data_IF_810869207857
#
_entry.id   IF_810869207857
#
_cell.length_a   1.000
_cell.length_b   1.000
_cell.length_c   1.000
_cell.angle_alpha   90.00
_cell.angle_beta   90.00
_cell.angle_gamma   90.00
#
_symmetry.space_group_name_H-M   'P 1'
#
loop_
_entity.id
_entity.type
_entity.pdbx_description
1 polymer ?
#
# COMPACT_ATOMS: atom_id res chain seq x y z
N UNK A 1 -15.48 28.32 15.77
CA UNK A 1 -15.47 27.60 17.14
C UNK A 1 -14.62 26.62 16.22
N UNK A 2 -13.34 26.57 17.19
CA UNK A 2 -12.16 25.02 16.55
C UNK A 2 -13.10 23.81 17.18
N UNK A 3 -13.29 23.01 16.07
CA UNK A 3 -13.55 21.87 17.32
C UNK A 3 -12.60 21.11 18.34
N UNK A 4 -13.17 20.88 19.13
CA UNK A 4 -12.55 20.79 20.47
C UNK A 4 -11.50 18.88 19.88
N UNK A 5 -10.66 18.85 19.83
CA UNK A 5 -9.66 17.86 20.13
C UNK A 5 -10.33 16.36 21.02
N UNK A 6 -10.77 15.68 19.66
CA UNK A 6 -11.22 14.41 20.02
C UNK A 6 -10.21 13.33 20.86
N UNK A 7 -10.22 13.41 22.20
CA UNK A 7 -9.69 12.60 22.63
C UNK A 7 -10.22 11.25 23.14
N UNK A 8 -10.09 10.53 21.84
CA UNK A 8 -10.43 9.11 22.25
C UNK A 8 -9.59 8.45 23.06
N UNK A 9 -10.30 7.41 24.17
CA UNK A 9 -9.75 6.62 25.25
C UNK A 9 -8.88 5.63 24.10
N UNK A 10 -7.84 5.13 25.10
CA UNK A 10 -6.32 4.73 24.30
C UNK A 10 -7.17 2.69 23.88
N UNK A 11 -7.73 2.76 24.79
CA UNK A 11 -8.40 1.30 24.80
C UNK A 11 -9.35 1.14 22.85
N UNK A 12 -9.94 2.39 23.18
CA UNK A 12 -10.77 2.48 21.67
C UNK A 12 -9.94 2.60 20.57
N UNK A 13 -8.99 3.19 20.84
CA UNK A 13 -7.76 3.73 19.59
C UNK A 13 -7.51 2.30 18.68
N UNK A 14 -7.00 1.57 20.17
CA UNK A 14 -6.21 -0.44 19.93
C UNK A 14 -7.47 -0.89 19.61
N UNK A 15 -9.25 -0.76 20.00
CA UNK A 15 -9.80 -1.56 19.27
C UNK A 15 -10.29 -1.08 17.68
N UNK A 16 -10.03 0.00 17.62
CA UNK A 16 -10.53 0.56 16.18
C UNK A 16 -9.56 -0.13 14.88
N UNK A 17 -7.92 -0.04 15.57
CA UNK A 17 -6.89 -0.34 15.20
C UNK A 17 -7.01 -2.18 14.58
N UNK A 18 -7.72 -3.11 15.84
CA UNK A 18 -7.62 -4.55 15.91
C UNK A 18 -8.85 -4.18 14.85
N UNK A 19 -9.90 -3.91 14.65
CA UNK A 19 -10.78 -3.75 13.94
C UNK A 19 -10.55 -4.03 12.39
N UNK A 20 -9.78 -3.02 12.35
CA UNK A 20 -9.00 -2.52 10.82
C UNK A 20 -7.72 -3.60 10.59
N UNK A 21 -8.00 -4.44 10.99
CA UNK A 21 -6.46 -5.50 11.10
C UNK A 21 -5.08 -4.92 10.73
N UNK A 22 -4.83 -4.02 11.87
CA UNK A 22 -3.86 -3.30 11.66
C UNK A 22 -2.85 -3.60 12.91
N UNK A 23 -2.04 -4.23 12.72
CA UNK A 23 -0.96 -4.38 13.71
C UNK A 23 0.01 -3.17 13.97
N UNK A 24 0.43 -3.02 15.59
CA UNK A 24 1.08 -1.74 15.70
C UNK A 24 2.34 -2.39 16.69
N UNK A 25 3.58 -1.44 16.47
CA UNK A 25 4.74 -2.30 16.82
C UNK A 25 5.49 -1.40 17.31
N UNK A 26 6.83 -1.51 18.24
CA UNK A 26 7.80 -0.30 18.95
C UNK A 26 8.74 -0.51 18.83
N UNK A 27 9.65 -0.42 17.51
CA UNK A 27 11.25 -0.67 17.37
C UNK A 27 11.94 -0.30 18.00
N UNK A 28 12.95 -0.72 18.86
CA UNK A 28 14.29 0.10 19.78
C UNK A 28 15.35 -0.20 19.11
N UNK A 29 16.10 1.16 19.21
CA UNK A 29 17.03 0.71 18.20
C UNK A 29 18.23 1.81 19.35
N UNK A 30 19.33 0.86 19.99
CA UNK A 30 20.01 1.19 20.87
C UNK A 30 21.46 1.24 20.64
N UNK A 31 22.31 1.64 20.47
CA UNK A 31 23.70 1.82 20.43
C UNK A 31 24.20 0.80 20.87
N UNK A 32 24.87 -0.29 19.98
CA UNK A 32 26.15 -1.26 20.86
C UNK A 32 25.01 -2.83 21.29
N UNK A 33 23.87 -2.49 20.97
CA UNK A 33 22.73 -3.64 21.51
C UNK A 33 21.84 -4.10 20.24
N UNK A 34 21.30 -5.34 20.28
CA UNK A 34 20.75 -5.91 19.36
C UNK A 34 19.45 -5.10 19.20
N UNK A 35 18.64 -4.52 18.05
CA UNK A 35 17.27 -4.36 18.01
C UNK A 35 16.15 -5.01 18.88
N UNK A 36 15.63 -4.39 19.28
CA UNK A 36 14.11 -4.77 20.21
C UNK A 36 12.99 -4.79 19.22
N UNK A 37 11.64 -5.77 19.67
CA UNK A 37 10.13 -4.87 19.04
C UNK A 37 9.40 -5.39 19.94
N UNK A 38 8.95 -4.33 20.24
CA UNK A 38 7.61 -4.50 21.20
C UNK A 38 6.25 -4.78 20.10
N UNK A 39 5.14 -5.56 20.26
CA UNK A 39 4.47 -5.57 19.38
C UNK A 39 3.11 -6.09 19.89
N UNK A 40 2.01 -5.07 19.38
CA UNK A 40 0.68 -5.40 19.97
C UNK A 40 0.52 -7.21 19.17
N UNK A 41 -0.98 -7.42 20.50
CA UNK A 41 -1.77 -8.62 19.81
C UNK A 41 -1.68 -9.26 18.55
N UNK A 42 -2.27 -7.89 17.65
CA UNK A 42 -2.91 -8.00 15.86
C UNK A 42 -1.56 -7.54 15.35
N UNK A 43 -0.39 -7.62 15.97
CA UNK A 43 0.57 -7.49 15.34
C UNK A 43 1.57 -9.30 14.76
N UNK A 44 1.63 -9.81 16.37
CA UNK A 44 1.86 -11.23 16.38
C UNK A 44 1.05 -12.12 15.30
N UNK A 45 -0.15 -11.94 15.30
CA UNK A 45 -1.34 -12.46 14.63
C UNK A 45 -0.58 -12.51 13.06
N UNK A 46 -0.41 -10.98 12.63
CA UNK A 46 -0.03 -11.14 11.36
C UNK A 46 1.14 -12.04 11.01
N UNK A 47 1.81 -11.86 11.88
CA UNK A 47 3.20 -12.71 12.18
C UNK A 47 2.80 -13.80 11.80
N UNK A 48 2.02 -14.03 11.89
CA UNK A 48 1.45 -15.47 12.52
C UNK A 48 1.99 -16.51 13.87
N UNK A 49 2.30 -15.90 14.83
CA UNK A 49 2.48 -16.35 16.07
C UNK A 49 1.12 -15.67 16.92
N UNK A 50 1.32 -16.42 18.12
CA UNK A 50 0.27 -16.68 18.91
C UNK A 50 0.40 -15.24 19.48
N UNK A 51 -0.69 -14.91 20.02
CA UNK A 51 -1.32 -13.57 21.08
C UNK A 51 -0.26 -13.22 22.26
N UNK A 52 0.01 -14.86 22.93
CA UNK A 52 0.58 -14.78 24.39
C UNK A 52 2.05 -15.33 24.00
N UNK A 53 2.79 -15.75 22.64
CA UNK A 53 4.13 -16.43 22.85
C UNK A 53 5.04 -15.56 23.25
N UNK A 54 5.79 -16.91 23.99
CA UNK A 54 6.46 -16.49 24.51
C UNK A 54 8.16 -15.99 24.52
N UNK A 55 8.13 -15.19 23.71
CA UNK A 55 9.33 -14.82 22.35
C UNK A 55 9.65 -13.65 23.32
N UNK A 56 10.87 -13.03 23.07
CA UNK A 56 11.54 -11.86 24.13
C UNK A 56 11.19 -10.64 22.83
N UNK A 57 11.35 -9.67 23.11
CA UNK A 57 11.61 -8.74 22.27
C UNK A 57 12.78 -8.64 20.89
N UNK A 58 13.46 -8.65 21.45
CA UNK A 58 14.50 -9.70 20.17
C UNK A 58 14.24 -10.48 19.59
N UNK A 59 13.97 -11.67 19.70
CA UNK A 59 13.44 -12.45 19.00
C UNK A 59 12.18 -12.30 17.75
N UNK A 60 11.33 -11.40 18.82
CA UNK A 60 10.29 -10.81 17.68
C UNK A 60 10.65 -9.83 16.35
N UNK A 61 11.91 -9.26 16.89
CA UNK A 61 12.26 -8.19 15.90
C UNK A 61 13.02 -9.29 14.86
N UNK A 62 13.76 -10.23 15.22
CA UNK A 62 14.99 -11.52 14.45
C UNK A 62 13.27 -12.29 13.66
N UNK A 63 12.62 -12.65 14.24
CA UNK A 63 11.48 -13.58 13.50
C UNK A 63 11.05 -12.55 12.36
N UNK A 64 10.53 -11.31 12.61
CA UNK A 64 10.17 -10.66 11.50
C UNK A 64 11.33 -10.37 10.33
N UNK A 65 12.27 -9.61 11.40
CA UNK A 65 13.02 -9.43 10.15
C UNK A 65 13.38 -10.39 9.18
N UNK A 66 14.04 -11.34 9.83
CA UNK A 66 14.64 -12.88 8.69
C UNK A 66 13.69 -13.13 7.99
N UNK A 67 12.24 -12.82 8.09
CA UNK A 67 11.05 -13.44 7.19
C UNK A 67 10.87 -12.34 5.92
N UNK A 68 11.49 -10.81 5.93
CA UNK A 68 11.30 -10.19 4.76
C UNK A 68 12.12 -10.83 3.94
N UNK A 69 11.20 -10.55 2.55
CA UNK A 69 11.76 -11.73 1.36
C UNK A 69 12.83 -11.35 0.96
N UNK A 70 13.76 -12.02 0.34
CA UNK A 70 15.42 -11.23 -0.50
C UNK A 70 15.24 -10.20 -1.10
N UNK A 71 13.85 -10.25 -2.26
CA UNK A 71 13.91 -8.90 -2.99
C UNK A 71 13.31 -8.15 -2.59
N UNK A 72 13.04 -7.89 -1.35
CA UNK A 72 12.60 -6.33 -0.61
C UNK A 72 13.37 -6.51 0.86
N UNK A 73 14.72 -6.87 1.30
CA UNK A 73 15.25 -5.94 2.04
C UNK A 73 15.68 -5.17 1.91
N UNK A 74 16.50 -4.72 0.96
CA UNK A 74 17.00 -3.32 0.59
C UNK A 74 16.02 -2.20 0.25
N UNK A 75 14.90 -2.53 0.20
CA UNK A 75 13.78 -1.67 0.43
C UNK A 75 13.54 -1.25 2.06
N UNK A 76 13.11 -2.37 2.41
CA UNK A 76 13.18 -2.19 3.83
C UNK A 76 14.05 -1.57 4.70
N UNK A 77 15.04 -2.08 4.72
CA UNK A 77 16.76 -0.72 5.36
C UNK A 77 16.48 0.33 5.06
N UNK A 78 16.61 0.82 3.45
CA UNK A 78 16.82 2.06 3.06
C UNK A 78 15.08 2.91 3.60
N UNK A 79 14.38 2.00 3.88
CA UNK A 79 12.87 2.77 4.55
C UNK A 79 13.32 2.84 6.28
N UNK A 80 13.79 1.97 6.66
CA UNK A 80 14.40 2.00 7.85
C UNK A 80 15.18 3.52 8.41
N UNK A 81 16.21 3.25 7.40
CA UNK A 81 17.03 4.32 7.31
C UNK A 81 16.86 6.05 7.45
N UNK A 82 15.19 5.84 6.43
CA UNK A 82 14.38 7.33 6.29
C UNK A 82 13.62 7.52 6.95
N UNK A 83 12.93 6.46 7.91
CA UNK A 83 12.29 6.55 9.23
C UNK A 83 13.46 7.16 10.47
N UNK A 84 14.77 6.70 10.44
CA UNK A 84 15.87 6.86 11.55
C UNK A 84 15.85 8.24 11.34
N UNK A 85 15.80 8.44 9.88
CA UNK A 85 16.20 10.09 9.70
C UNK A 85 15.34 11.19 10.08
N UNK A 86 14.05 10.90 10.36
CA UNK A 86 13.02 11.53 10.82
C UNK A 86 11.77 11.68 9.72
N UNK A 87 12.54 11.36 8.74
CA UNK A 87 11.22 11.26 7.60
C UNK A 87 10.17 10.15 7.85
N UNK A 88 8.77 10.84 7.85
CA UNK A 88 7.63 9.79 7.94
C UNK A 88 7.44 8.90 6.55
N UNK A 89 7.46 7.35 6.28
CA UNK A 89 7.51 7.01 5.08
C UNK A 89 6.54 5.68 5.38
N UNK A 90 6.15 5.10 4.47
CA UNK A 90 5.76 4.03 4.32
C UNK A 90 6.00 3.15 3.68
N UNK A 91 6.24 2.04 3.07
CA UNK A 91 6.83 0.79 2.36
C UNK A 91 5.47 -0.54 2.36
N UNK A 92 6.09 -0.90 0.40
CA UNK A 92 5.05 -2.24 0.43
C UNK A 92 5.76 -3.17 0.06
N UNK A 93 6.10 -4.20 0.91
CA UNK A 93 7.14 -5.43 0.79
C UNK A 93 6.70 -6.78 0.70
N UNK A 94 6.85 -8.14 0.32
CA UNK A 94 6.71 -9.19 0.52
C UNK A 94 7.18 -10.12 1.60
N UNK A 95 6.82 -10.61 2.16
CA UNK A 95 7.12 -11.22 3.83
C UNK A 95 6.49 -13.05 4.07
N UNK A 96 7.50 -13.42 4.23
CA UNK A 96 7.14 -15.08 4.21
C UNK A 96 6.26 -15.68 5.85
N UNK A 97 4.94 -15.67 5.14
CA UNK A 97 4.44 -15.80 6.58
C UNK A 97 4.28 -17.67 6.94
N UNK A 98 4.94 -17.88 7.88
CA UNK A 98 4.76 -19.58 8.08
C UNK A 98 3.39 -20.26 8.06
N UNK A 99 2.55 -19.36 8.10
CA UNK A 99 1.01 -20.47 7.82
C UNK A 99 0.19 -20.27 6.59
N UNK A 100 0.40 -18.97 5.86
CA UNK A 100 -0.35 -18.25 4.82
C UNK A 100 0.94 -17.93 3.57
N UNK A 101 1.79 -18.54 3.68
CA UNK A 101 3.40 -18.07 2.62
C UNK A 101 3.23 -16.86 2.23
N UNK A 102 3.98 -16.13 1.05
CA UNK A 102 3.77 -14.58 1.12
C UNK A 102 3.16 -13.94 0.55
N UNK A 103 3.29 -12.84 1.55
CA UNK A 103 2.36 -11.77 1.80
C UNK A 103 2.24 -10.32 1.57
N UNK A 104 1.65 -9.65 0.51
CA UNK A 104 1.78 -8.62 0.73
C UNK A 104 1.60 -7.60 1.99
N UNK A 105 2.31 -6.58 2.54
CA UNK A 105 2.38 -6.17 4.23
C UNK A 105 3.01 -4.29 3.55
N UNK A 106 2.04 -3.30 4.22
CA UNK A 106 2.07 -2.04 4.20
C UNK A 106 2.49 -2.08 5.82
N UNK A 107 3.93 -1.38 5.88
CA UNK A 107 4.63 -0.83 6.68
C UNK A 107 4.87 0.41 6.68
N UNK A 108 4.70 0.83 8.02
CA UNK A 108 4.85 2.47 8.34
C UNK A 108 5.25 3.19 9.40
N UNK A 109 5.99 4.36 9.75
CA UNK A 109 6.26 4.86 10.93
C UNK A 109 6.59 5.59 11.21
N UNK A 110 7.21 6.43 12.81
CA UNK A 110 7.58 7.51 13.14
C UNK A 110 9.16 7.13 13.69
N UNK A 111 9.87 8.29 14.03
CA UNK A 111 10.90 7.78 14.56
C UNK A 111 11.07 9.11 15.54
N UNK A 112 11.43 8.77 16.91
CA UNK A 112 11.71 9.57 18.36
C UNK A 112 13.13 9.35 18.03
N UNK A 113 14.08 10.19 18.68
CA UNK A 113 15.42 9.99 19.10
C UNK A 113 15.29 10.65 20.34
N UNK A 114 15.97 9.68 21.59
CA UNK A 114 16.10 10.07 22.92
C UNK A 114 17.42 11.12 23.26
N UNK A 115 17.50 11.33 23.82
CA UNK A 115 18.75 11.79 24.87
C UNK A 115 19.77 11.11 24.83
N UNK A 116 19.73 10.08 25.00
CA UNK A 116 20.73 9.01 25.06
C UNK A 116 20.79 8.34 23.39
N UNK A 117 20.59 8.87 22.59
CA UNK A 117 21.07 8.90 21.17
C UNK A 117 19.98 7.13 21.00
N UNK A 118 19.26 6.98 21.87
CA UNK A 118 18.42 5.64 21.10
C UNK A 118 16.79 6.47 20.26
N UNK A 119 16.68 5.19 19.62
CA UNK A 119 15.87 5.29 18.32
C UNK A 119 14.50 4.92 18.88
N UNK A 120 13.18 5.37 18.53
CA UNK A 120 12.05 4.49 18.70
C UNK A 120 11.28 4.59 17.59
N UNK A 121 11.42 3.39 16.95
CA UNK A 121 10.42 3.92 15.56
C UNK A 121 9.12 3.19 16.15
N UNK A 122 8.04 4.04 16.20
CA UNK A 122 6.68 3.77 16.42
C UNK A 122 6.18 3.41 15.08
N UNK A 123 5.32 2.10 14.81
CA UNK A 123 4.50 2.18 13.35
C UNK A 123 3.30 1.24 13.15
N UNK A 124 3.25 0.61 12.11
CA UNK A 124 1.89 -0.55 11.72
C UNK A 124 2.19 -1.00 10.65
N UNK A 125 1.82 -2.30 10.85
CA UNK A 125 1.66 -3.26 9.84
C UNK A 125 0.22 -4.00 9.40
N UNK A 126 -0.01 -4.01 8.35
CA UNK A 126 -1.13 -4.11 7.32
C UNK A 126 -0.87 -5.36 6.34
N UNK A 127 -1.63 -6.18 6.31
CA UNK A 127 -1.47 -7.33 5.13
C UNK A 127 -2.22 -7.09 4.30
N UNK A 128 -2.22 -6.74 2.86
CA UNK A 128 -2.82 -5.94 1.88
C UNK A 128 -2.79 -6.67 0.42
N UNK A 129 -2.34 -8.13 1.22
CA UNK A 129 -2.13 -8.91 -0.42
C UNK A 129 -3.60 -9.87 -1.02
N UNK A 130 -5.08 -9.03 -0.66
CA UNK A 130 -6.12 -8.93 -1.51
C UNK A 130 -6.28 -8.10 -1.71
N UNK A 131 -5.90 -6.96 -1.91
CA UNK A 131 -5.53 -5.89 -2.71
C UNK A 131 -5.01 -5.67 -3.33
N UNK A 132 -3.67 -6.19 -3.00
CA UNK A 132 -2.51 -6.44 -4.10
C UNK A 132 -3.25 -7.59 -5.27
N UNK A 133 -3.32 -8.61 -5.41
CA UNK A 133 -4.21 -9.63 -5.42
C UNK A 133 -5.15 -9.37 -6.64
N UNK A 134 -6.18 -8.44 -6.11
CA UNK A 134 -7.46 -8.14 -7.02
C UNK A 134 -6.57 -7.05 -7.79
N UNK A 135 -5.76 -6.38 -7.87
CA UNK A 135 -5.20 -4.98 -8.51
C UNK A 135 -4.47 -6.03 -9.83
N UNK A 136 -3.78 -6.89 -9.23
CA UNK A 136 -2.83 -8.16 -9.89
C UNK A 136 -3.65 -8.46 -11.15
N UNK A 137 -4.74 -8.68 -10.53
CA UNK A 137 -6.01 -9.65 -11.44
C UNK A 137 -6.66 -8.36 -12.31
N UNK A 138 -6.71 -7.06 -12.00
CA UNK A 138 -7.61 -6.32 -12.85
C UNK A 138 -6.53 -5.61 -14.18
N UNK A 139 -5.48 -5.95 -13.63
CA UNK A 139 -4.49 -5.88 -14.51
C UNK A 139 -4.11 -6.51 -15.60
N UNK A 140 -4.19 -8.16 -14.89
CA UNK A 140 -3.90 -9.02 -16.53
C UNK A 140 -5.28 -9.06 -17.60
N UNK A 141 -6.18 -8.66 -16.60
CA UNK A 141 -7.87 -8.58 -17.24
C UNK A 141 -7.64 -7.71 -18.40
N UNK A 142 -7.15 -6.16 -18.06
CA UNK A 142 -6.85 -5.46 -18.80
C UNK A 142 -5.64 -6.08 -20.07
N UNK A 143 -5.16 -6.23 -19.65
CA UNK A 143 -3.85 -7.02 -20.56
C UNK A 143 -3.96 -7.76 -21.75
N UNK A 144 -5.23 -8.66 -21.22
CA UNK A 144 -5.88 -9.83 -22.24
C UNK A 144 -6.35 -9.11 -23.26
N UNK A 145 -7.37 -8.07 -22.40
CA UNK A 145 -8.28 -7.03 -23.88
C UNK A 145 -7.27 -6.44 -24.56
N UNK A 146 -6.06 -5.94 -24.16
CA UNK A 146 -4.97 -5.22 -24.77
C UNK A 146 -4.93 -5.44 -25.89
N UNK A 147 -4.35 -7.43 -25.32
CA UNK A 147 -4.07 -8.10 -26.70
C UNK A 147 -5.03 -8.26 -28.19
N UNK A 148 -6.61 -8.27 -27.51
CA UNK A 148 -7.72 -8.22 -29.00
C UNK A 148 -8.07 -7.36 -29.43
N UNK A 149 -8.30 -6.03 -28.36
CA UNK A 149 -9.14 -5.00 -28.53
C UNK A 149 -7.76 -3.91 -29.26
N UNK A 150 -8.45 -3.09 -29.88
CA UNK A 150 -7.86 -1.89 -30.30
C UNK A 150 -7.94 -0.40 -29.30
N UNK A 151 -9.01 -0.42 -28.72
CA UNK A 151 -9.50 0.37 -27.52
C UNK A 151 -10.12 -0.04 -26.71
N UNK A 152 -10.39 0.25 -25.44
CA UNK A 152 -11.35 0.13 -24.59
C UNK A 152 -11.27 1.14 -23.70
N UNK A 153 -12.96 1.24 -23.35
CA UNK A 153 -13.44 2.62 -22.75
C UNK A 153 -14.74 2.26 -21.89
N UNK A 154 -14.30 3.13 -20.60
CA UNK A 154 -15.47 2.71 -19.49
C UNK A 154 -16.41 3.84 -19.62
N UNK A 155 -17.72 4.10 -19.85
CA UNK A 155 -18.52 5.36 -20.37
C UNK A 155 -19.71 5.28 -19.21
N UNK A 156 -19.58 6.36 -18.66
CA UNK A 156 -20.80 6.51 -17.30
C UNK A 156 -22.01 7.53 -17.88
N UNK A 157 -22.73 6.75 -18.78
CA UNK A 157 -23.68 7.92 -19.31
C UNK A 157 -24.48 8.75 -18.18
N UNK A 158 -25.04 8.49 -17.28
CA UNK A 158 -25.62 9.40 -16.21
C UNK A 158 -24.75 10.44 -16.04
N UNK A 159 -23.29 10.68 -16.17
CA UNK A 159 -22.30 11.70 -15.82
C UNK A 159 -21.99 12.51 -16.75
N UNK A 160 -22.38 11.46 -17.88
CA UNK A 160 -21.62 11.99 -19.45
C UNK A 160 -20.13 11.91 -19.13
N UNK A 161 -19.67 10.99 -18.77
CA UNK A 161 -18.19 10.35 -18.66
C UNK A 161 -17.63 9.44 -19.29
N UNK A 162 -16.35 9.59 -19.46
CA UNK A 162 -15.63 8.28 -20.08
C UNK A 162 -14.31 8.01 -19.61
N UNK A 163 -13.88 7.11 -19.05
CA UNK A 163 -12.49 6.81 -18.84
C UNK A 163 -11.98 5.81 -20.32
N UNK A 164 -10.62 6.43 -20.73
CA UNK A 164 -10.04 5.64 -22.05
C UNK A 164 -9.00 4.53 -21.08
N UNK A 165 -8.98 3.07 -20.56
CA UNK A 165 -8.24 2.20 -20.02
C UNK A 165 -6.91 2.18 -20.99
N UNK A 166 -7.11 1.98 -22.64
CA UNK A 166 -6.36 2.29 -23.86
C UNK A 166 -7.05 2.62 -25.09
N UNK A 167 -5.94 3.27 -26.09
CA UNK A 167 -6.46 3.50 -27.29
C UNK A 167 -5.08 3.36 -28.06
N UNK A 168 -5.22 2.46 -29.04
CA UNK A 168 -4.37 2.24 -30.05
C UNK A 168 -4.42 2.59 -31.61
N UNK A 169 -5.44 3.42 -31.37
CA UNK A 169 -5.59 4.49 -33.03
C UNK A 169 -4.75 5.49 -31.99
N UNK A 170 -3.44 5.98 -33.23
CA UNK A 170 -3.14 7.25 -32.50
C UNK A 170 -3.56 8.08 -32.96
N UNK A 171 -4.08 8.05 -34.12
CA UNK A 171 -4.80 9.45 -34.91
C UNK A 171 -5.90 9.75 -33.76
N UNK A 172 -6.83 8.74 -32.94
CA UNK A 172 -7.88 9.19 -31.98
C UNK A 172 -7.44 9.53 -30.71
N UNK A 173 -6.45 8.50 -30.07
CA UNK A 173 -5.40 8.88 -29.32
C UNK A 173 -4.79 10.43 -28.91
N UNK A 174 -4.59 11.23 -30.27
CA UNK A 174 -3.98 12.80 -29.76
C UNK A 174 -5.02 13.67 -30.33
N UNK A 175 -6.74 12.89 -30.17
CA UNK A 175 -7.34 14.16 -30.02
C UNK A 175 -8.57 13.67 -28.88
N UNK A 176 -8.71 12.24 -28.43
CA UNK A 176 -9.16 11.92 -27.13
C UNK A 176 -8.52 11.88 -26.51
N UNK A 177 -8.69 12.81 -24.78
CA UNK A 177 -7.75 12.64 -23.77
C UNK A 177 -7.77 11.32 -22.98
N UNK A 178 -7.53 10.91 -22.54
CA UNK A 178 -7.22 9.97 -20.99
C UNK A 178 -8.78 9.94 -20.37
N UNK A 179 -9.48 10.80 -20.48
CA UNK A 179 -10.73 10.96 -19.12
C UNK A 179 -11.54 12.21 -19.84
N UNK A 180 -12.75 12.16 -20.13
CA UNK A 180 -13.51 13.57 -20.43
C UNK A 180 -14.88 13.37 -21.04
N UNK A 181 -15.69 14.47 -21.11
CA UNK A 181 -17.33 14.38 -21.46
C UNK A 181 -17.33 13.44 -22.94
N UNK A 182 -18.48 12.68 -22.30
CA UNK A 182 -18.57 11.87 -23.59
C UNK A 182 -19.31 12.12 -24.79
N UNK A 183 -19.94 13.32 -24.85
CA UNK A 183 -20.69 13.35 -25.37
C UNK A 183 -19.91 14.46 -26.49
N UNK A 184 -18.77 15.21 -26.00
CA UNK A 184 -18.40 16.03 -26.51
C UNK A 184 -17.18 15.09 -27.67
N UNK A 185 -16.60 13.97 -26.67
CA UNK A 185 -15.88 13.19 -27.68
C UNK A 185 -16.54 12.70 -28.75
N UNK A 186 -17.95 12.33 -28.78
CA UNK A 186 -18.83 11.31 -30.15
C UNK A 186 -18.76 12.81 -31.08
N UNK A 187 -18.81 14.20 -30.75
CA UNK A 187 -18.85 14.86 -31.36
C UNK A 187 -17.73 15.32 -32.38
N UNK A 188 -16.19 14.94 -31.90
CA UNK A 188 -15.13 14.90 -32.18
C UNK A 188 -14.83 14.20 -33.30
N UNK A 189 -15.00 12.79 -33.23
CA UNK A 189 -14.68 11.58 -33.99
C UNK A 189 -15.22 11.36 -35.02
N UNK A 190 -16.46 11.86 -35.46
CA UNK A 190 -16.92 11.39 -36.59
C UNK A 190 -16.08 12.62 -37.32
N UNK A 191 -15.96 14.09 -37.35
CA UNK A 191 -15.11 14.71 -38.53
C UNK A 191 -13.74 14.93 -38.22
N UNK A 192 -12.99 13.78 -37.23
CA UNK A 192 -11.59 13.76 -37.47
C UNK A 192 -11.34 12.30 -37.79
N UNK A 193 -11.61 11.35 -37.81
CA UNK A 193 -11.86 9.56 -38.27
C UNK A 193 -12.39 9.69 -39.27
N UNK A 194 -13.50 10.65 -40.21
CA UNK A 194 -13.75 9.99 -41.53
C UNK A 194 -13.77 11.25 -42.40
N UNK A 195 -13.02 11.91 -42.70
CA UNK A 195 -12.45 12.69 -43.74
C UNK A 195 -13.85 12.33 -44.68
N UNK A 196 -15.07 13.49 -44.59
CA UNK A 196 -15.77 13.11 -45.86
C UNK A 196 -15.18 13.19 -46.87
N UNK A 197 -14.97 11.73 -48.21
CA UNK A 197 -14.31 11.66 -49.46
C UNK A 197 -15.48 12.89 -50.88
N UNK A 198 -14.74 14.29 -50.89
CA UNK A 198 -15.22 15.15 -51.79
C UNK A 198 -15.55 14.07 -53.33
#
# INVERSE_FOLDING_TARGET
MVPGNLKMPLDKIKAVLDAAAVGVYRIILTSGCKPRMEASAKMLELLGLERNCNLSEEEVYEYWFSRVCSDSIDLVNRTVDQITAGVQREVVYQWDNPKLGIRYVRCGGVCEILDDGTRIIEGYHSDITEEMDQRLRDEIVLKAFASIFYCLFYIDLDKDTYVAYFNRFEEAARVIPKTGCFSKALSILPERLCPTSE
#
